data_IF_615583970379
#
_entry.id   IF_615583970379
#
_cell.length_a   1.000
_cell.length_b   1.000
_cell.length_c   1.000
_cell.angle_alpha   90.00
_cell.angle_beta   90.00
_cell.angle_gamma   90.00
#
_symmetry.space_group_name_H-M   'P 1'
#
loop_
_entity.id
_entity.type
_entity.pdbx_description
1 polymer ?
#
# COMPACT_ATOMS: atom_id res chain seq x y z
N UNK A 1 -3.31 5.51 -18.53
CA UNK A 1 -1.89 6.03 -17.79
C UNK A 1 -2.06 5.55 -16.30
N UNK A 2 -3.43 5.86 -15.69
CA UNK A 2 -3.26 5.82 -13.98
C UNK A 2 -3.56 3.83 -13.55
N UNK A 3 -4.07 3.16 -14.21
CA UNK A 3 -4.17 2.07 -14.17
C UNK A 3 -2.97 1.07 -14.37
N UNK A 4 -1.90 1.49 -15.05
CA UNK A 4 -0.30 1.00 -15.05
C UNK A 4 0.71 1.16 -13.64
N UNK A 5 -0.09 3.11 -13.33
CA UNK A 5 0.51 3.22 -12.20
C UNK A 5 0.71 2.34 -11.08
N UNK A 6 -0.81 2.12 -11.06
CA UNK A 6 -1.30 1.21 -9.85
C UNK A 6 -0.69 -0.23 -9.66
N UNK A 7 -0.81 -0.61 -11.35
CA UNK A 7 -0.18 -2.54 -11.21
C UNK A 7 1.33 -2.02 -10.94
N UNK A 8 2.20 -1.12 -10.98
CA UNK A 8 3.61 -1.36 -10.62
C UNK A 8 3.80 -0.88 -9.27
N UNK A 9 2.69 -0.58 -8.40
CA UNK A 9 2.97 0.00 -6.94
C UNK A 9 2.07 -1.41 -6.17
N UNK A 10 1.01 -2.23 -7.00
CA UNK A 10 1.00 -3.18 -6.13
C UNK A 10 2.05 -4.06 -6.01
N UNK A 11 3.11 -4.32 -7.60
CA UNK A 11 3.95 -4.90 -7.73
C UNK A 11 5.32 -4.71 -6.44
N UNK A 12 5.12 -3.55 -6.37
CA UNK A 12 6.15 -2.87 -5.41
C UNK A 12 5.71 -3.41 -3.64
N UNK A 13 4.43 -3.22 -3.41
CA UNK A 13 3.49 -3.49 -2.18
C UNK A 13 3.56 -4.81 -1.77
N UNK A 14 3.60 -5.67 -2.83
CA UNK A 14 3.40 -6.77 -2.44
C UNK A 14 4.74 -7.58 -2.84
N UNK A 15 5.77 -6.91 -3.19
CA UNK A 15 7.25 -7.29 -2.99
C UNK A 15 7.74 -7.37 -1.65
N UNK A 16 7.07 -5.89 -1.28
CA UNK A 16 7.71 -5.59 0.01
C UNK A 16 6.87 -6.34 1.58
N UNK A 17 5.84 -6.72 1.25
CA UNK A 17 5.29 -7.44 1.91
C UNK A 17 5.17 -8.74 1.89
N UNK A 18 5.54 -9.52 0.97
CA UNK A 18 5.77 -10.72 1.23
C UNK A 18 7.07 -11.40 1.67
N UNK A 19 8.06 -10.38 1.86
CA UNK A 19 9.28 -9.93 2.37
C UNK A 19 9.24 -10.13 3.94
N UNK A 20 7.93 -9.64 4.72
CA UNK A 20 7.52 -9.92 5.97
C UNK A 20 6.29 -10.86 6.66
N UNK A 21 5.74 -11.42 6.05
CA UNK A 21 4.73 -12.11 6.66
C UNK A 21 5.62 -13.99 6.34
N UNK A 22 4.74 -14.48 7.24
CA UNK A 22 4.64 -15.65 6.65
C UNK A 22 3.98 -16.56 5.91
N UNK A 23 3.15 -16.24 5.97
CA UNK A 23 1.65 -16.70 5.10
C UNK A 23 1.70 -16.06 3.60
N UNK A 24 1.99 -15.92 2.84
CA UNK A 24 2.26 -15.46 1.83
C UNK A 24 0.92 -15.58 0.65
N UNK A 25 0.79 -16.67 0.70
CA UNK A 25 -1.02 -16.62 0.16
C UNK A 25 -2.18 -16.31 0.49
N UNK A 26 -2.44 -15.34 2.03
CA UNK A 26 -2.46 -14.65 2.78
C UNK A 26 -3.07 -13.29 2.24
N UNK A 27 -1.91 -13.33 1.25
CA UNK A 27 -2.14 -11.35 1.00
C UNK A 27 -2.64 -11.25 -0.11
N UNK A 28 -3.66 -10.26 0.54
CA UNK A 28 -4.79 -9.37 -0.64
C UNK A 28 -4.30 -7.81 -0.23
N UNK A 29 -4.28 -7.42 -1.98
CA UNK A 29 -3.73 -5.75 -1.76
C UNK A 29 -5.32 -5.46 -2.78
N UNK A 30 -6.03 -4.67 -2.36
CA UNK A 30 -6.84 -4.03 -2.92
C UNK A 30 -6.80 -2.87 -3.30
N UNK A 31 -7.31 -2.11 -4.04
CA UNK A 31 -7.00 -0.11 -4.66
C UNK A 31 -8.18 0.06 -5.02
N UNK A 32 -8.41 1.59 -4.90
CA UNK A 32 -9.24 2.67 -5.49
C UNK A 32 -8.58 3.38 -5.90
N UNK A 33 -9.31 4.04 -6.87
CA UNK A 33 -8.31 5.39 -7.33
C UNK A 33 -9.59 6.86 -7.45
N UNK A 34 -8.98 7.87 -6.58
CA UNK A 34 -9.46 8.61 -6.57
C UNK A 34 -9.17 9.43 -7.75
N UNK A 35 -10.43 10.78 -8.36
CA UNK A 35 -9.89 11.72 -9.41
C UNK A 35 -9.02 12.61 -8.72
N UNK A 36 -7.95 12.94 -9.71
CA UNK A 36 -6.78 14.71 -9.06
C UNK A 36 -7.28 15.66 -9.94
N UNK A 37 -6.75 16.47 -9.50
CA UNK A 37 -7.47 18.06 -10.76
C UNK A 37 -5.72 18.08 -11.63
N UNK A 38 -5.81 17.54 -12.99
CA UNK A 38 -5.16 17.97 -14.06
C UNK A 38 -4.91 19.47 -14.22
N UNK A 39 -6.18 20.21 -14.34
CA UNK A 39 -5.55 21.20 -14.13
C UNK A 39 -4.71 22.05 -13.72
N UNK A 40 -4.58 21.42 -12.60
CA UNK A 40 -3.26 22.12 -10.99
C UNK A 40 -2.29 21.19 -10.82
N UNK A 41 -2.51 20.29 -12.05
CA UNK A 41 -1.21 19.13 -12.09
C UNK A 41 -0.96 18.14 -11.04
N UNK A 42 -2.22 18.12 -10.89
CA UNK A 42 -2.45 17.16 -9.42
C UNK A 42 -2.99 15.81 -10.12
N UNK A 43 -2.05 14.68 -10.13
CA UNK A 43 -2.49 13.27 -10.35
C UNK A 43 -3.34 12.75 -9.74
N UNK A 44 -3.78 11.87 -9.60
CA UNK A 44 -4.92 11.19 -9.00
C UNK A 44 -4.56 10.28 -8.20
N UNK A 45 -5.21 9.67 -7.20
CA UNK A 45 -4.99 9.04 -5.79
C UNK A 45 -5.20 7.75 -5.82
N UNK A 46 -4.24 6.86 -5.10
CA UNK A 46 -4.42 5.74 -5.53
C UNK A 46 -4.87 5.38 -3.70
N UNK A 47 -5.82 4.51 -2.95
CA UNK A 47 -5.58 3.89 -1.83
C UNK A 47 -5.70 2.37 -1.82
N UNK A 48 -4.32 2.24 -1.21
CA UNK A 48 -4.30 0.66 -1.09
C UNK A 48 -4.83 0.55 -0.02
N UNK A 49 -4.89 -1.06 0.25
CA UNK A 49 -5.21 -1.69 1.36
C UNK A 49 -4.73 -3.03 1.12
N UNK A 50 -3.64 -3.34 2.18
CA UNK A 50 -3.64 -4.83 2.45
C UNK A 50 -3.77 -5.75 3.87
N UNK A 51 -4.77 -6.46 3.10
CA UNK A 51 -4.72 -7.45 4.10
C UNK A 51 -3.73 -8.99 4.15
N UNK A 52 -3.94 -9.37 5.55
CA UNK A 52 -2.81 -10.81 5.67
C UNK A 52 -3.36 -11.41 6.71
N UNK A 53 -2.71 -11.98 6.84
CA UNK A 53 -3.21 -13.73 7.91
C UNK A 53 -3.27 -12.58 9.26
N UNK A 54 -4.18 -13.18 9.94
CA UNK A 54 -4.23 -12.22 11.47
C UNK A 54 -2.75 -12.94 12.15
N UNK A 55 -2.33 -13.65 12.11
CA UNK A 55 -0.73 -13.58 13.08
C UNK A 55 1.04 -12.70 12.04
N UNK A 56 0.25 -12.34 11.26
CA UNK A 56 1.52 -11.35 10.18
C UNK A 56 1.21 -10.00 10.37
N UNK A 57 0.30 -9.68 10.75
CA UNK A 57 -0.61 -8.38 10.92
C UNK A 57 0.62 -7.57 11.94
N UNK A 58 0.84 -7.94 13.10
CA UNK A 58 2.19 -7.91 13.90
C UNK A 58 3.00 -7.45 13.00
N UNK A 59 3.81 -8.37 12.19
CA UNK A 59 5.26 -8.02 11.58
C UNK A 59 4.90 -7.03 10.25
N UNK A 60 3.86 -6.91 10.08
CA UNK A 60 3.34 -5.96 8.75
C UNK A 60 3.34 -4.36 9.78
N UNK A 61 3.06 -4.23 10.52
CA UNK A 61 2.65 -3.03 11.37
C UNK A 61 3.79 -2.76 11.88
N UNK A 62 4.51 -3.84 12.77
CA UNK A 62 5.93 -3.50 13.49
C UNK A 62 5.90 -2.83 14.96
N UNK A 63 6.88 -2.82 15.16
CA UNK A 63 6.93 -2.18 16.73
C UNK A 63 6.71 -0.82 16.81
N UNK A 64 5.33 -0.05 17.32
CA UNK A 64 4.85 0.90 17.47
C UNK A 64 4.43 1.88 15.60
N UNK A 65 4.59 0.54 14.44
CA UNK A 65 3.65 1.12 13.28
C UNK A 65 5.00 1.24 12.55
N UNK A 66 6.28 1.01 12.77
CA UNK A 66 7.47 1.69 12.29
C UNK A 66 7.56 0.78 10.91
N UNK A 67 7.10 -0.02 10.94
CA UNK A 67 7.22 -1.16 9.06
C UNK A 67 5.81 -0.59 8.23
N UNK A 68 4.96 -0.66 9.12
CA UNK A 68 4.03 0.45 8.27
C UNK A 68 4.30 1.84 7.71
N UNK A 69 4.95 2.71 8.88
CA UNK A 69 5.49 3.63 8.60
C UNK A 69 6.51 3.89 7.00
N UNK A 70 7.57 3.21 7.19
CA UNK A 70 8.53 3.01 6.63
C UNK A 70 8.11 2.08 4.80
N UNK A 71 6.78 1.44 5.26
CA UNK A 71 6.09 0.62 3.64
C UNK A 71 5.34 2.14 2.89
N UNK A 72 4.76 2.80 3.59
CA UNK A 72 3.73 4.34 3.34
C UNK A 72 4.75 5.19 2.65
N UNK A 73 6.16 5.43 3.61
CA UNK A 73 7.26 6.23 2.86
C UNK A 73 7.60 5.73 1.50
N UNK A 74 7.98 4.10 1.12
CA UNK A 74 8.77 3.67 0.10
C UNK A 74 7.32 4.04 -0.46
N UNK A 75 6.50 3.63 -0.59
CA UNK A 75 5.01 3.79 -1.50
C UNK A 75 5.26 4.96 -2.06
N UNK A 76 4.98 6.21 -1.32
CA UNK A 76 4.57 7.41 -1.61
C UNK A 76 5.43 8.19 -2.38
N UNK A 77 7.05 7.41 -1.85
CA UNK A 77 8.22 8.16 -2.97
C UNK A 77 7.65 7.69 -4.42
N UNK A 78 7.82 6.50 -4.69
CA UNK A 78 7.60 5.47 -5.56
C UNK A 78 6.21 6.14 -6.37
N UNK A 79 4.95 5.88 -5.74
CA UNK A 79 4.02 7.20 -6.62
C UNK A 79 4.19 8.61 -7.29
N UNK A 80 4.79 9.21 -5.84
CA UNK A 80 5.71 10.79 -6.75
C UNK A 80 6.13 10.42 -8.09
N UNK A 81 7.23 9.37 -8.14
CA UNK A 81 7.84 9.19 -9.32
C UNK A 81 7.14 8.73 -10.77
N UNK A 82 5.90 8.20 -10.25
CA UNK A 82 4.97 7.96 -11.36
C UNK A 82 4.08 8.88 -12.10
N UNK A 83 4.11 10.29 -11.05
CA UNK A 83 2.92 11.11 -11.19
C UNK A 83 2.15 11.04 -10.60
N UNK A 84 1.96 10.22 -9.45
CA UNK A 84 0.30 9.92 -8.85
C UNK A 84 0.60 10.21 -7.55
N UNK A 85 -0.36 10.03 -6.23
CA UNK A 85 -0.08 10.13 -5.10
C UNK A 85 -1.04 8.65 -4.37
N UNK A 86 -0.55 7.92 -3.28
CA UNK A 86 -0.40 6.74 -2.93
C UNK A 86 -0.96 6.98 -1.60
N UNK A 87 -1.93 6.45 -0.61
CA UNK A 87 -2.27 6.38 0.37
C UNK A 87 -2.15 4.43 0.71
N UNK A 88 -1.74 4.26 1.61
CA UNK A 88 -1.38 3.10 2.64
C UNK A 88 -2.10 2.57 3.59
N UNK A 89 -2.94 1.78 3.56
CA UNK A 89 -3.71 1.27 4.83
C UNK A 89 -3.66 -0.31 5.17
N UNK A 90 -3.45 -0.47 6.69
CA UNK A 90 -3.35 -1.48 6.91
C UNK A 90 -4.11 -1.84 7.74
N UNK A 91 -5.14 -2.45 7.84
CA UNK A 91 -6.00 -2.62 9.00
C UNK A 91 -5.62 -3.08 9.79
N UNK A 92 -5.95 -2.95 11.17
CA UNK A 92 -6.35 -3.35 12.19
C UNK A 92 -6.88 -4.48 12.85
N UNK A 93 -7.07 -5.65 12.61
CA UNK A 93 -8.12 -6.91 12.90
C UNK A 93 -7.98 -6.87 14.48
N UNK A 94 -7.98 -5.62 15.14
CA UNK A 94 -8.16 -5.90 16.74
C UNK A 94 -9.73 -6.62 17.04
N UNK A 95 -9.78 -7.87 17.23
CA UNK A 95 -11.22 -8.52 18.26
C UNK A 95 -12.55 -8.76 17.49
N UNK A 96 -12.45 -9.72 16.64
CA UNK A 96 -13.82 -10.51 17.21
C UNK A 96 -13.50 -11.43 17.74
#
# INVERSE_FOLDING_TARGET
MGRHAADILVELLLAMVMALVDNEEAIHIAHTEAAGDPDKGIGPTFLFVVDVDKDDVGKLIGRSGKTAGALRHILGASSRKLGVRSILNIPDKKGE
#
